data_IF_357626283034
#
_entry.id   IF_357626283034
#
_cell.length_a   1.000
_cell.length_b   1.000
_cell.length_c   1.000
_cell.angle_alpha   90.00
_cell.angle_beta   90.00
_cell.angle_gamma   90.00
#
_symmetry.space_group_name_H-M   'P 1'
#
loop_
_entity.id
_entity.type
_entity.pdbx_description
1 polymer ?
#
# COMPACT_ATOMS: atom_id res chain seq x y z
N UNK A 1 -6.66 6.40 -25.73
CA UNK A 1 -8.46 7.35 -24.65
C UNK A 1 -7.12 8.31 -24.51
N UNK A 2 -6.85 9.76 -25.27
CA UNK A 2 -6.41 11.01 -24.88
C UNK A 2 -7.04 12.09 -24.99
N UNK A 3 -6.61 12.41 -23.33
CA UNK A 3 -7.97 13.18 -23.28
C UNK A 3 -7.13 14.65 -22.64
N UNK A 4 -6.69 15.66 -23.53
CA UNK A 4 -5.95 16.65 -23.95
C UNK A 4 -5.48 17.12 -22.45
N UNK A 5 -6.56 17.19 -21.59
CA UNK A 5 -6.34 18.06 -19.54
C UNK A 5 -5.67 17.11 -18.79
N UNK A 6 -5.72 15.94 -18.91
CA UNK A 6 -4.88 14.67 -17.99
C UNK A 6 -3.43 15.07 -18.47
N UNK A 7 -2.73 15.43 -17.31
CA UNK A 7 -1.36 15.48 -17.85
C UNK A 7 -0.42 14.27 -17.42
N UNK A 8 -1.21 13.14 -16.32
CA UNK A 8 -0.29 11.75 -16.35
C UNK A 8 -1.50 10.79 -16.09
N UNK A 9 -1.22 10.06 -16.03
CA UNK A 9 -1.72 8.64 -15.22
C UNK A 9 -1.68 8.40 -14.21
N UNK A 10 -2.60 7.74 -13.03
CA UNK A 10 -2.44 6.92 -12.00
C UNK A 10 -2.90 5.76 -11.55
N UNK A 11 -2.11 4.90 -10.85
CA UNK A 11 -2.55 3.30 -10.23
C UNK A 11 -2.56 3.72 -8.84
N UNK A 12 -2.86 2.15 -8.10
CA UNK A 12 -2.61 1.83 -7.04
C UNK A 12 -2.54 0.04 -7.28
N UNK A 13 -1.90 -0.50 -6.21
CA UNK A 13 -1.39 -1.97 -6.49
C UNK A 13 -1.69 -2.21 -4.28
N UNK A 14 -2.77 -2.66 -4.33
CA UNK A 14 -2.92 -3.63 -3.14
C UNK A 14 -3.68 -4.69 -3.17
N UNK A 15 -3.02 -5.75 -3.52
CA UNK A 15 -3.34 -7.19 -3.46
C UNK A 15 -4.30 -8.18 -2.43
N UNK A 16 -4.18 -7.40 -0.87
CA UNK A 16 -5.05 -7.88 -0.23
C UNK A 16 -6.45 -7.21 -0.53
N UNK A 17 -6.70 -5.96 -1.24
CA UNK A 17 -8.09 -5.38 -1.44
C UNK A 17 -8.71 -5.80 -2.68
N UNK A 18 -8.08 -5.77 -3.71
CA UNK A 18 -8.42 -6.26 -4.78
C UNK A 18 -8.00 -7.40 -6.24
N UNK A 19 -8.41 -8.09 -6.38
CA UNK A 19 -8.09 -8.74 -7.45
C UNK A 19 -7.47 -8.43 -8.97
N UNK A 20 -6.11 -8.50 -9.42
CA UNK A 20 -5.39 -7.68 -10.19
C UNK A 20 -5.21 -8.86 -11.68
N UNK A 21 -5.17 -9.98 -11.34
CA UNK A 21 -5.40 -10.99 -12.43
C UNK A 21 -5.87 -12.36 -11.69
N UNK A 22 -6.25 -13.56 -12.42
CA UNK A 22 -6.83 -14.55 -12.33
C UNK A 22 -5.30 -15.15 -11.34
N UNK A 23 -6.09 -16.05 -10.32
CA UNK A 23 -4.80 -17.15 -10.20
C UNK A 23 -4.33 -18.01 -10.69
N UNK A 24 -3.58 -18.37 -11.03
CA UNK A 24 -2.86 -19.64 -11.03
C UNK A 24 -3.12 -20.96 -10.14
N UNK A 25 -3.72 -22.04 -10.30
CA UNK A 25 -4.18 -22.90 -9.29
C UNK A 25 -2.59 -23.77 -9.05
N UNK A 26 -2.12 -23.33 -10.11
CA UNK A 26 -0.56 -23.79 -9.84
C UNK A 26 0.70 -23.23 -9.21
N UNK A 27 0.75 -22.05 -8.87
CA UNK A 27 1.07 -21.33 -8.05
C UNK A 27 0.73 -21.12 -6.67
N UNK A 28 2.14 -20.94 -5.92
CA UNK A 28 1.77 -20.91 -4.39
C UNK A 28 1.18 -18.91 -4.23
N UNK A 29 0.05 -19.10 -3.05
CA UNK A 29 -0.68 -17.89 -3.11
C UNK A 29 0.34 -16.56 -3.52
N UNK A 30 1.50 -16.45 -2.43
CA UNK A 30 2.45 -15.40 -2.70
C UNK A 30 2.99 -15.24 -3.98
N UNK A 31 3.00 -16.12 -5.02
CA UNK A 31 3.29 -16.02 -5.83
C UNK A 31 2.67 -15.29 -7.20
N UNK A 32 1.39 -15.82 -6.46
CA UNK A 32 0.08 -15.32 -7.45
C UNK A 32 0.27 -13.58 -7.52
N UNK A 33 0.26 -13.38 -5.80
CA UNK A 33 0.32 -12.19 -5.68
C UNK A 33 0.68 -10.97 -6.09
N UNK A 34 2.62 -11.33 -6.37
CA UNK A 34 3.83 -10.65 -6.86
C UNK A 34 3.25 -10.47 -8.56
N UNK A 35 3.12 -12.13 -9.20
CA UNK A 35 2.76 -11.39 -10.45
C UNK A 35 1.64 -11.33 -10.91
N UNK A 36 0.71 -11.07 -10.07
CA UNK A 36 -0.55 -9.88 -10.44
C UNK A 36 -0.10 -8.24 -10.51
N UNK A 37 0.87 -8.50 -9.34
CA UNK A 37 1.20 -6.86 -9.42
C UNK A 37 2.12 -6.57 -10.34
N UNK A 38 3.25 -7.91 -11.20
CA UNK A 38 4.08 -7.24 -11.88
C UNK A 38 3.26 -7.01 -13.36
N UNK A 39 2.37 -8.61 -13.48
CA UNK A 39 1.40 -8.11 -14.57
C UNK A 39 0.81 -6.32 -14.65
N UNK A 40 -0.06 -6.09 -13.63
CA UNK A 40 -0.75 -4.87 -13.24
C UNK A 40 0.34 -3.36 -13.56
N UNK A 41 1.47 -3.54 -13.23
CA UNK A 41 2.77 -2.30 -13.72
C UNK A 41 3.03 -2.54 -15.00
N UNK A 42 3.01 -3.92 -15.87
CA UNK A 42 3.46 -3.38 -17.18
C UNK A 42 1.90 -3.11 -17.68
N UNK A 43 1.18 -3.43 -17.62
CA UNK A 43 -0.32 -3.05 -18.04
C UNK A 43 -0.43 -1.62 -18.56
N UNK A 44 0.28 -1.12 -17.01
CA UNK A 44 -0.29 0.16 -16.56
C UNK A 44 0.72 1.20 -17.30
N UNK A 45 2.24 0.81 -17.36
CA UNK A 45 3.53 1.34 -18.67
C UNK A 45 2.75 1.14 -19.79
N UNK A 46 2.21 0.14 -20.06
CA UNK A 46 1.81 -0.27 -21.99
C UNK A 46 0.95 0.87 -22.42
N UNK A 47 -0.14 1.24 -21.05
CA UNK A 47 -1.30 2.31 -21.08
C UNK A 47 -0.05 3.65 -21.34
N UNK A 48 -0.02 3.72 -20.76
CA UNK A 48 1.17 5.18 -20.47
C UNK A 48 1.88 5.38 -21.66
N UNK A 49 2.37 4.74 -22.25
CA UNK A 49 3.72 4.63 -23.75
C UNK A 49 2.73 4.71 -24.99
N UNK A 50 1.17 4.26 -24.94
CA UNK A 50 0.19 4.11 -25.83
C UNK A 50 -0.78 5.86 -25.82
N UNK A 51 -0.50 6.22 -24.43
CA UNK A 51 -1.36 7.55 -24.33
C UNK A 51 0.25 8.46 -24.17
N UNK A 52 1.44 8.43 -24.31
CA UNK A 52 2.17 9.44 -24.33
C UNK A 52 2.27 10.06 -23.22
N UNK A 53 1.87 9.61 -22.12
CA UNK A 53 1.88 10.35 -20.59
C UNK A 53 2.72 9.61 -19.79
N UNK A 54 3.11 10.23 -18.68
CA UNK A 54 3.59 9.71 -17.42
C UNK A 54 2.49 8.84 -16.62
N UNK A 55 3.20 8.19 -15.87
CA UNK A 55 2.30 7.51 -15.09
C UNK A 55 3.01 6.92 -13.63
N UNK A 56 2.53 7.10 -12.78
CA UNK A 56 2.73 7.37 -11.51
C UNK A 56 1.97 5.81 -10.56
N UNK A 57 2.85 5.14 -9.81
CA UNK A 57 2.10 4.06 -9.15
C UNK A 57 1.78 4.81 -7.88
N UNK A 58 0.32 5.36 -7.62
CA UNK A 58 0.64 6.57 -6.14
C UNK A 58 -0.05 6.01 -5.14
N UNK A 59 0.09 4.68 -4.82
CA UNK A 59 0.05 3.69 -3.76
C UNK A 59 0.27 2.02 -3.80
N UNK A 60 1.16 1.90 -3.23
CA UNK A 60 1.00 0.59 -3.48
C UNK A 60 1.36 0.23 -1.33
N UNK A 61 0.83 -1.24 -1.42
CA UNK A 61 1.40 -1.60 -0.10
C UNK A 61 0.58 -3.18 -0.05
N UNK A 62 1.53 -4.08 1.28
CA UNK A 62 1.02 -5.82 1.25
C UNK A 62 0.68 -5.75 3.22
N UNK A 63 -0.19 -5.77 3.74
CA UNK A 63 -0.45 -6.34 4.62
C UNK A 63 0.53 -7.40 5.50
N UNK A 64 1.21 -7.64 6.31
CA UNK A 64 1.89 -8.81 6.81
C UNK A 64 0.92 -9.27 7.73
N UNK A 65 1.67 -10.42 8.42
CA UNK A 65 0.90 -11.17 9.31
C UNK A 65 0.72 -9.66 10.75
N UNK A 66 2.15 -9.28 11.24
CA UNK A 66 2.20 -8.31 11.77
C UNK A 66 1.16 -7.11 12.14
N UNK A 67 1.25 -6.76 10.89
CA UNK A 67 0.23 -5.35 10.91
C UNK A 67 -1.45 -6.03 10.39
N UNK A 68 -1.89 -6.85 10.05
CA UNK A 68 -3.24 -7.45 10.14
C UNK A 68 -4.23 -7.46 11.21
N UNK A 69 -3.93 -7.26 12.53
CA UNK A 69 -4.71 -6.52 13.21
C UNK A 69 -4.99 -5.16 13.06
N UNK A 70 -4.43 -4.27 12.84
CA UNK A 70 -5.01 -2.74 11.99
C UNK A 70 -5.22 -2.87 10.83
N UNK A 71 -5.43 -4.06 10.03
CA UNK A 71 -5.71 -3.95 8.80
C UNK A 71 -7.06 -3.40 8.35
N UNK A 72 -7.91 -2.72 7.77
CA UNK A 72 -9.04 -2.19 7.60
C UNK A 72 -9.61 -2.45 6.22
N UNK A 73 -10.17 -3.59 5.53
CA UNK A 73 -10.62 -3.41 4.09
C UNK A 73 -11.49 -1.97 3.44
N UNK A 74 -10.84 -1.68 2.43
CA UNK A 74 -11.45 -0.35 1.52
C UNK A 74 -12.92 -0.49 1.68
N UNK A 75 -13.69 -1.53 1.70
CA UNK A 75 -15.17 -1.18 1.75
C UNK A 75 -15.65 -1.71 3.53
N UNK A 76 -15.15 -1.61 4.65
CA UNK A 76 -15.11 -1.77 5.76
C UNK A 76 -14.73 -1.04 6.70
N UNK A 77 -15.32 -0.22 7.61
CA UNK A 77 -14.98 0.58 9.00
C UNK A 77 -13.98 -0.28 10.26
N UNK A 78 -14.20 -1.45 10.21
CA UNK A 78 -14.16 -2.71 11.11
C UNK A 78 -12.69 -3.09 11.01
N UNK A 79 -11.41 -3.70 11.39
CA UNK A 79 -10.60 -4.14 11.35
C UNK A 79 -10.65 -5.69 11.69
N UNK A 80 -11.10 -6.52 10.85
CA UNK A 80 -11.64 -7.76 11.14
C UNK A 80 -10.56 -9.16 11.68
N UNK A 81 -9.42 -8.55 11.92
CA UNK A 81 -8.14 -9.10 12.57
C UNK A 81 -7.83 -8.78 13.44
N UNK A 82 -8.34 -7.79 13.97
CA UNK A 82 -7.84 -6.91 15.33
C UNK A 82 -8.05 -8.18 16.48
N UNK A 83 -7.49 -8.17 17.59
CA UNK A 83 -7.40 -8.65 18.67
C UNK A 83 -8.38 -8.80 19.97
N UNK A 84 -9.60 -7.59 19.80
CA UNK A 84 -9.90 -7.31 20.67
C UNK A 84 -11.62 -7.07 20.20
N UNK A 85 -12.51 -6.98 21.11
CA UNK A 85 -13.84 -7.17 20.84
C UNK A 85 -14.05 -5.49 20.84
N UNK A 86 -14.72 -5.72 19.40
CA UNK A 86 -15.68 -4.42 19.46
C UNK A 86 -17.32 -4.41 19.37
N UNK A 87 -17.27 -4.03 20.73
CA UNK A 87 -18.59 -3.84 21.66
C UNK A 87 -19.17 -5.18 21.74
N UNK A 88 -20.17 -6.34 21.74
CA UNK A 88 -20.81 -7.23 21.16
C UNK A 88 -19.73 -8.09 20.27
N UNK A 89 -18.80 -7.86 19.65
CA UNK A 89 -18.85 -8.60 18.21
C UNK A 89 -17.39 -9.26 19.00
N UNK A 90 -17.28 -10.86 19.12
CA UNK A 90 -16.17 -11.68 19.13
C UNK A 90 -15.87 -11.27 17.87
N UNK A 91 -14.23 -10.54 17.42
CA UNK A 91 -13.62 -10.98 16.84
C UNK A 91 -12.75 -12.56 16.73
N UNK A 92 -13.04 -12.87 16.02
CA UNK A 92 -12.07 -14.60 16.58
C UNK A 92 -11.08 -14.13 15.96
N UNK A 93 -10.14 -14.84 16.79
CA UNK A 93 -8.61 -14.12 16.21
C UNK A 93 -8.10 -15.52 15.29
N UNK A 94 -9.23 -16.79 14.60
CA UNK A 94 -8.76 -17.44 13.88
C UNK A 94 -9.13 -17.17 12.33
N UNK A 95 -8.04 -17.64 11.62
CA UNK A 95 -7.88 -18.76 10.65
C UNK A 95 -7.11 -17.90 9.84
N UNK A 96 -5.37 -18.96 9.96
CA UNK A 96 -4.37 -18.83 9.36
C UNK A 96 -3.93 -17.72 9.33
N UNK A 97 -2.47 -17.50 9.63
CA UNK A 97 -1.85 -15.92 9.38
C UNK A 97 -2.54 -15.19 8.34
N UNK A 98 -3.05 -14.17 8.30
CA UNK A 98 -3.67 -13.48 7.00
C UNK A 98 -2.38 -12.35 6.72
N UNK A 99 -2.34 -12.01 5.87
CA UNK A 99 -1.28 -11.07 4.86
C UNK A 99 0.24 -12.31 5.18
N UNK A 100 0.93 -11.63 4.26
CA UNK A 100 2.56 -11.80 3.80
C UNK A 100 3.12 -11.95 5.01
N UNK A 101 4.32 -12.74 5.02
CA UNK A 101 5.43 -12.45 6.28
C UNK A 101 6.47 -11.19 5.95
N UNK A 102 7.27 -10.23 6.87
CA UNK A 102 7.97 -9.23 6.24
C UNK A 102 8.63 -9.50 5.34
N UNK A 103 9.71 -10.80 5.45
CA UNK A 103 10.11 -11.09 4.03
C UNK A 103 9.79 -11.41 2.58
N UNK A 104 8.26 -11.37 2.75
CA UNK A 104 8.00 -11.87 1.55
C UNK A 104 6.95 -10.30 0.68
N UNK A 105 6.81 -9.74 2.21
CA UNK A 105 6.48 -8.05 1.77
C UNK A 105 7.57 -7.39 1.24
N UNK A 106 8.79 -7.53 1.91
CA UNK A 106 10.24 -7.17 1.11
C UNK A 106 10.98 -7.77 -0.37
N UNK A 107 10.74 -8.83 -0.48
CA UNK A 107 10.62 -9.39 -2.17
C UNK A 107 9.73 -8.68 -3.17
N UNK A 108 8.21 -9.11 -2.64
CA UNK A 108 7.50 -8.79 -3.15
C UNK A 108 7.43 -6.73 -3.76
N UNK A 109 7.68 -6.15 -2.76
CA UNK A 109 8.10 -4.68 -2.35
C UNK A 109 9.63 -4.22 -3.67
N UNK A 110 10.44 -4.98 -3.85
CA UNK A 110 11.84 -4.96 -4.52
C UNK A 110 11.61 -5.08 -5.83
N UNK A 111 10.28 -6.63 -6.23
CA UNK A 111 10.28 -6.49 -7.80
C UNK A 111 9.25 -5.59 -8.27
N UNK A 112 8.19 -5.35 -7.63
CA UNK A 112 7.53 -3.92 -7.94
C UNK A 112 7.96 -2.84 -8.14
N UNK A 113 8.99 -2.80 -7.50
CA UNK A 113 9.83 -1.10 -7.87
C UNK A 113 10.92 -1.51 -8.71
N UNK A 114 11.38 -2.67 -8.82
CA UNK A 114 12.42 -2.29 -9.98
C UNK A 114 11.72 -2.93 -11.00
N UNK A 115 10.34 -3.53 -11.39
CA UNK A 115 9.67 -3.93 -12.35
C UNK A 115 8.91 -2.48 -12.48
N UNK A 116 8.49 -1.32 -11.36
CA UNK A 116 8.09 0.02 -12.31
C UNK A 116 9.13 0.67 -12.50
N UNK A 117 10.18 0.51 -12.30
CA UNK A 117 11.64 1.46 -12.73
C UNK A 117 11.73 1.08 -14.22
N UNK A 118 11.60 -0.16 -14.39
CA UNK A 118 12.39 -0.68 -15.66
C UNK A 118 10.97 -0.90 -16.54
N UNK A 119 9.82 -0.61 -16.01
CA UNK A 119 8.71 -0.35 -17.13
C UNK A 119 8.76 1.39 -17.42
N UNK A 120 9.60 2.49 -17.10
CA UNK A 120 9.15 3.76 -16.91
C UNK A 120 8.22 4.05 -16.09
N UNK A 121 7.71 3.88 -15.23
CA UNK A 121 6.68 4.81 -14.21
C UNK A 121 7.47 5.69 -14.25
N UNK A 122 6.99 7.14 -13.77
CA UNK A 122 7.30 8.00 -13.82
C UNK A 122 7.45 8.26 -11.84
N UNK A 123 6.76 7.08 -10.94
CA UNK A 123 6.96 7.75 -9.39
C UNK A 123 6.26 6.30 -8.97
N UNK A 124 6.65 6.11 -8.27
CA UNK A 124 5.99 5.39 -6.94
C UNK A 124 6.27 5.28 -5.50
N UNK A 125 5.09 5.77 -4.69
CA UNK A 125 4.42 6.57 -3.99
C UNK A 125 4.37 4.51 -2.97
N UNK A 126 4.93 4.59 -1.53
CA UNK A 126 4.25 3.61 -0.39
C UNK A 126 3.46 4.27 0.31
N UNK A 127 2.38 2.89 0.57
CA UNK A 127 1.48 3.68 0.97
C UNK A 127 1.43 2.21 2.56
N UNK A 128 1.61 2.93 4.08
CA UNK A 128 1.19 4.22 4.41
C UNK A 128 2.56 4.77 5.15
N UNK A 129 2.77 5.92 5.14
CA UNK A 129 3.67 6.65 5.95
C UNK A 129 2.88 7.02 7.32
N UNK A 130 3.67 6.96 7.92
CA UNK A 130 3.07 6.87 9.34
C UNK A 130 3.77 8.49 9.73
N UNK A 131 3.47 9.81 9.91
CA UNK A 131 3.91 10.95 10.92
C UNK A 131 2.29 11.26 12.31
N UNK A 132 3.31 11.57 13.23
CA UNK A 132 2.85 12.37 13.77
C UNK A 132 1.90 13.89 13.33
N UNK A 133 0.34 13.56 13.64
CA UNK A 133 -0.64 14.75 13.46
C UNK A 133 -0.96 14.86 13.96
N UNK A 134 -1.48 16.84 14.09
CA UNK A 134 -2.24 17.36 15.48
C UNK A 134 -4.15 17.23 14.56
N UNK A 135 -4.39 16.63 15.47
CA UNK A 135 -6.12 17.14 14.88
C UNK A 135 -6.61 18.07 15.79
N UNK A 136 -7.31 18.81 15.25
CA UNK A 136 -8.09 20.64 15.76
C UNK A 136 -9.10 19.61 16.61
N UNK A 137 -9.61 20.07 17.81
CA UNK A 137 -10.69 19.79 18.37
C UNK A 137 -11.37 20.27 17.87
N UNK A 138 -13.07 20.11 17.73
CA UNK A 138 -13.57 20.79 16.80
C UNK A 138 -14.88 21.00 17.74
N UNK A 139 -14.83 22.12 18.62
CA UNK A 139 -15.90 22.81 19.51
C UNK A 139 -16.75 23.75 19.11
N UNK A 140 -17.94 23.49 19.48
CA UNK A 140 -19.39 23.99 18.68
C UNK A 140 -18.90 25.66 18.36
N UNK A 141 -18.20 26.42 18.52
CA UNK A 141 -18.05 27.83 18.32
C UNK A 141 -16.70 28.73 17.26
N UNK A 142 -16.25 27.73 16.98
CA UNK A 142 -15.02 27.79 15.74
C UNK A 142 -14.18 27.13 16.34
N UNK A 143 -12.98 27.53 14.45
CA UNK A 143 -12.06 26.25 14.68
C UNK A 143 -10.74 26.73 15.16
N UNK A 144 -10.07 26.80 16.54
CA UNK A 144 -9.22 27.53 17.51
C UNK A 144 -8.35 26.09 17.38
N UNK A 145 -7.32 25.98 17.21
CA UNK A 145 -7.08 24.75 17.22
C UNK A 145 -5.70 24.87 18.61
N UNK A 146 -6.57 23.82 19.21
CA UNK A 146 -6.21 23.47 20.85
C UNK A 146 -5.40 22.65 20.56
N UNK A 147 -4.29 22.35 21.01
CA UNK A 147 -2.85 21.93 21.37
C UNK A 147 -3.14 20.59 22.46
N UNK A 148 -3.93 20.02 22.06
CA UNK A 148 -4.58 18.75 23.55
C UNK A 148 -4.74 17.38 23.19
N UNK A 149 -3.92 16.91 21.66
CA UNK A 149 -3.50 15.31 20.98
C UNK A 149 -2.43 15.80 20.12
N UNK A 150 -1.91 14.55 20.63
CA UNK A 150 -1.06 14.13 19.23
C UNK A 150 -1.37 12.95 18.78
N UNK A 151 -2.36 13.42 17.98
CA UNK A 151 -2.96 11.94 16.94
C UNK A 151 -1.86 11.43 16.27
N UNK A 152 -1.80 10.01 16.07
CA UNK A 152 -1.11 9.59 15.56
C UNK A 152 -1.99 8.98 14.30
N UNK A 153 -1.94 9.20 12.57
CA UNK A 153 -2.69 8.77 11.87
C UNK A 153 -2.71 7.37 11.98
N UNK A 154 -4.34 7.37 11.68
CA UNK A 154 -5.33 5.69 11.69
C UNK A 154 -3.94 5.09 10.67
N UNK A 155 -3.67 3.46 11.08
CA UNK A 155 -3.12 2.32 10.57
C UNK A 155 -3.92 1.49 10.00
N UNK A 156 -3.67 1.93 8.21
CA UNK A 156 -4.32 0.70 7.86
C UNK A 156 -4.26 -0.89 7.54
N UNK A 157 -3.18 -1.50 8.00
CA UNK A 157 -2.39 -2.12 8.04
C UNK A 157 -1.25 -2.18 7.02
N UNK A 158 -1.07 -0.99 6.20
CA UNK A 158 -0.24 -1.16 5.58
C UNK A 158 1.62 -0.07 5.89
N UNK A 159 1.40 0.49 7.35
CA UNK A 159 2.76 0.71 7.74
C UNK A 159 3.74 -0.05 7.80
N UNK A 160 4.59 0.65 7.70
CA UNK A 160 5.49 0.06 7.62
C UNK A 160 6.74 0.05 9.28
N UNK A 161 6.23 1.07 9.90
CA UNK A 161 7.01 1.77 11.02
C UNK A 161 6.72 0.72 11.91
N UNK A 162 7.88 -0.25 12.62
CA UNK A 162 7.92 -1.16 13.52
C UNK A 162 8.45 -1.90 12.95
N UNK A 163 8.02 -3.65 13.78
CA UNK A 163 9.52 -4.42 12.60
C UNK A 163 9.02 -4.62 11.07
N UNK A 164 10.61 -5.25 10.50
CA UNK A 164 10.89 -4.76 9.16
C UNK A 164 10.79 -3.68 8.62
N UNK A 165 10.89 -2.84 9.44
CA UNK A 165 10.95 -0.91 8.77
C UNK A 165 12.18 -0.74 8.20
N UNK A 166 13.76 -1.40 8.82
CA UNK A 166 14.94 -0.72 8.10
C UNK A 166 14.86 -1.58 7.08
N UNK A 167 14.52 -2.78 6.50
CA UNK A 167 14.49 -3.38 5.58
C UNK A 167 13.20 -3.00 4.33
N UNK A 168 12.33 -2.94 4.55
CA UNK A 168 11.85 -1.95 4.06
C UNK A 168 12.22 -0.49 3.03
N UNK A 169 12.84 0.01 4.49
CA UNK A 169 13.38 1.80 3.77
C UNK A 169 14.57 1.19 2.96
N UNK A 170 15.45 0.41 3.57
CA UNK A 170 16.38 -0.13 2.70
C UNK A 170 16.03 -0.94 0.83
N UNK A 171 15.07 -0.76 1.17
CA UNK A 171 14.39 -1.55 -0.50
C UNK A 171 13.90 -0.09 -1.16
N UNK A 172 13.24 0.61 -0.67
CA UNK A 172 12.56 1.58 -0.87
C UNK A 172 14.11 2.90 -2.07
N UNK A 173 14.80 3.09 -0.60
CA UNK A 173 15.98 4.38 -1.12
C UNK A 173 16.73 3.14 -2.31
N UNK A 174 16.90 1.86 -2.11
CA UNK A 174 18.01 1.79 -3.60
C UNK A 174 17.03 1.81 -4.51
N UNK A 175 15.48 1.47 -4.50
CA UNK A 175 15.00 1.82 -6.01
C UNK A 175 14.70 3.10 -5.76
N UNK A 176 14.78 4.57 -4.88
CA UNK A 176 14.74 5.57 -5.08
C UNK A 176 16.18 5.70 -6.12
N UNK A 177 17.25 6.09 -5.45
CA UNK A 177 18.42 6.11 -6.18
C UNK A 177 18.44 5.97 -7.68
N UNK A 178 17.86 4.51 -8.73
CA UNK A 178 17.31 4.54 -9.41
C UNK A 178 16.59 5.70 -10.08
N UNK A 179 15.54 6.55 -9.46
CA UNK A 179 14.89 7.55 -10.32
C UNK A 179 15.74 8.87 -9.93
N UNK A 180 17.25 8.94 -9.37
CA UNK A 180 18.04 10.02 -9.87
C UNK A 180 18.58 10.01 -10.91
N UNK A 181 18.87 11.18 -12.19
CA UNK A 181 19.31 10.91 -12.90
C UNK A 181 21.15 10.89 -12.68
N UNK A 182 21.93 9.91 -13.47
CA UNK A 182 23.13 10.39 -13.27
C UNK A 182 23.62 11.61 -13.63
#
# INVERSE_FOLDING_TARGET
MHIAQIGFGSFQLFPDQNQYAPDDPNLPAFNNTVQAGLQWIRMHSQSSQTANKPIIMSGFGLVTQESAPSFVPFNSTVAPFANDQIGNVTLNPGVAPYGVTDPQRNDAYMQWLQQGIASGLAGIIQYQARSPFHAPTITENGIEPVQNSTGVSPSDGYSIVGVGQESVQNVIQQAAQQFAPN
#
